data_IF_432575877810
#
_entry.id   IF_432575877810
#
_cell.length_a   1.000
_cell.length_b   1.000
_cell.length_c   1.000
_cell.angle_alpha   90.00
_cell.angle_beta   90.00
_cell.angle_gamma   90.00
#
_symmetry.space_group_name_H-M   'P 1'
#
loop_
_entity.id
_entity.type
_entity.pdbx_description
1 polymer ?
#
# COMPACT_ATOMS: atom_id res chain seq x y z
N UNK A 1 18.71 41.65 83.64
CA UNK A 1 18.55 42.94 83.58
C UNK A 1 18.10 43.39 82.76
N UNK A 2 17.26 43.97 82.72
CA UNK A 2 16.37 44.96 81.91
C UNK A 2 16.91 44.99 80.51
N UNK A 3 15.79 45.10 79.28
CA UNK A 3 15.45 46.02 78.16
C UNK A 3 15.84 46.13 77.28
N UNK A 4 16.05 46.45 75.72
CA UNK A 4 14.83 47.14 74.96
C UNK A 4 14.06 46.64 73.49
N UNK A 5 12.78 46.36 73.05
CA UNK A 5 12.48 47.17 71.86
C UNK A 5 13.31 46.96 70.91
N UNK A 6 12.41 46.88 69.88
CA UNK A 6 12.56 47.39 68.32
C UNK A 6 12.27 46.48 67.17
N UNK A 7 10.63 47.03 66.80
CA UNK A 7 9.59 46.80 65.75
C UNK A 7 10.58 47.18 64.19
N UNK A 8 10.22 46.71 63.29
CA UNK A 8 8.96 47.24 61.98
C UNK A 8 9.51 46.41 60.64
N UNK A 9 8.34 46.27 59.94
CA UNK A 9 7.58 46.47 58.72
C UNK A 9 8.32 45.71 57.51
N UNK A 10 8.22 44.72 56.60
CA UNK A 10 8.27 44.43 55.45
C UNK A 10 7.80 45.19 54.10
N UNK A 11 8.46 45.42 53.11
CA UNK A 11 8.09 46.24 51.87
C UNK A 11 7.27 45.62 51.14
N UNK A 12 6.25 46.19 50.35
CA UNK A 12 5.85 46.55 49.34
C UNK A 12 5.71 46.10 47.88
N UNK A 13 6.37 44.43 47.74
CA UNK A 13 6.62 44.45 46.55
C UNK A 13 5.15 43.39 45.89
N UNK A 14 4.90 42.73 47.15
CA UNK A 14 3.91 41.63 46.72
C UNK A 14 2.19 42.30 46.17
N UNK A 15 2.20 43.57 46.49
CA UNK A 15 1.09 43.68 45.75
C UNK A 15 0.64 44.28 44.61
N UNK A 16 1.23 44.16 43.42
CA UNK A 16 1.28 44.73 42.01
C UNK A 16 0.88 43.66 41.40
N UNK A 17 1.69 42.48 41.65
CA UNK A 17 1.52 41.07 40.80
C UNK A 17 -0.23 40.61 40.78
N UNK A 18 -0.68 40.79 41.81
CA UNK A 18 -2.34 40.02 42.06
C UNK A 18 -3.18 40.86 41.36
N UNK A 19 -3.08 42.37 40.61
CA UNK A 19 -4.10 42.80 40.35
C UNK A 19 -4.48 42.48 38.78
N UNK A 20 -3.35 42.12 37.94
CA UNK A 20 -3.39 41.87 36.77
C UNK A 20 -3.34 40.59 36.15
N UNK A 21 -3.11 39.51 37.01
CA UNK A 21 -3.99 38.42 37.28
C UNK A 21 -5.95 38.09 37.19
N UNK A 22 -6.05 38.81 37.41
CA UNK A 22 -7.70 38.51 37.65
C UNK A 22 -8.36 39.42 36.47
N UNK A 23 -7.76 40.58 35.64
CA UNK A 23 -8.59 41.39 34.69
C UNK A 23 -8.39 40.23 33.35
N UNK A 24 -7.18 39.02 33.45
CA UNK A 24 -7.05 38.65 32.33
C UNK A 24 -7.85 37.09 32.48
N UNK A 25 -8.41 36.78 33.54
CA UNK A 25 -9.72 35.72 34.09
C UNK A 25 -11.13 36.20 33.55
N UNK A 26 -11.25 37.31 33.64
CA UNK A 26 -12.87 38.00 33.22
C UNK A 26 -13.00 38.10 31.86
N UNK A 27 -11.80 38.19 30.91
CA UNK A 27 -11.91 38.76 29.63
C UNK A 27 -12.00 36.84 28.94
N UNK A 28 -11.12 36.15 29.53
CA UNK A 28 -11.44 34.68 28.71
C UNK A 28 -12.76 33.94 28.84
N UNK A 29 -13.33 34.43 30.33
CA UNK A 29 -14.64 33.53 30.32
C UNK A 29 -15.64 34.40 29.59
N UNK A 30 -15.30 36.07 29.33
CA UNK A 30 -16.73 36.64 28.77
C UNK A 30 -16.33 35.71 26.91
N UNK A 31 -15.26 35.46 27.01
CA UNK A 31 -14.92 35.23 24.98
C UNK A 31 -15.48 33.62 25.03
N UNK A 32 -15.27 32.75 26.10
CA UNK A 32 -15.77 31.18 26.21
C UNK A 32 -17.24 31.79 26.03
N UNK A 33 -17.90 32.54 26.76
CA UNK A 33 -19.53 32.25 27.08
C UNK A 33 -19.89 33.17 25.33
N UNK A 34 -19.44 33.72 24.87
CA UNK A 34 -19.54 34.36 23.36
C UNK A 34 -19.73 33.43 22.37
N UNK A 35 -18.74 32.40 22.35
CA UNK A 35 -17.80 30.90 21.71
C UNK A 35 -19.42 30.35 21.96
N UNK A 36 -19.53 29.88 22.75
CA UNK A 36 -20.71 29.12 23.31
C UNK A 36 -21.77 29.50 23.03
N UNK A 37 -22.12 31.30 22.91
CA UNK A 37 -23.58 31.26 22.90
C UNK A 37 -23.90 31.73 21.45
N UNK A 38 -22.81 31.92 20.47
CA UNK A 38 -22.74 31.54 19.05
C UNK A 38 -22.94 30.17 18.44
N UNK A 39 -22.08 29.55 18.80
CA UNK A 39 -22.30 28.11 18.52
C UNK A 39 -23.92 27.24 19.01
N UNK A 40 -24.39 27.61 20.05
CA UNK A 40 -26.05 27.40 20.41
C UNK A 40 -26.68 28.60 19.43
N UNK A 41 -26.49 29.30 19.04
CA UNK A 41 -27.06 29.98 17.96
C UNK A 41 -27.16 29.39 16.49
N UNK A 42 -26.02 28.86 16.39
CA UNK A 42 -25.89 27.93 15.01
C UNK A 42 -26.42 26.91 14.64
N UNK A 43 -26.67 26.24 15.90
CA UNK A 43 -27.11 24.77 15.49
C UNK A 43 -28.67 24.86 15.78
N UNK A 44 -29.20 26.19 15.96
CA UNK A 44 -30.36 26.37 16.54
C UNK A 44 -31.11 26.86 14.91
N UNK A 45 -30.28 26.95 14.21
CA UNK A 45 -30.66 27.65 12.50
C UNK A 45 -30.21 26.97 11.38
N UNK A 46 -29.64 25.56 11.74
CA UNK A 46 -29.61 24.90 10.63
C UNK A 46 -30.34 24.07 10.00
N UNK A 47 -31.46 24.09 9.26
CA UNK A 47 -32.90 23.48 8.97
C UNK A 47 -32.05 21.84 8.30
N UNK A 48 -32.34 20.62 8.79
CA UNK A 48 -31.64 19.33 8.18
C UNK A 48 -31.70 19.40 6.58
N UNK A 49 -31.08 20.17 5.99
CA UNK A 49 -30.68 19.62 4.62
C UNK A 49 -29.23 18.33 4.84
N UNK A 50 -29.50 17.38 4.23
CA UNK A 50 -28.57 16.67 3.79
C UNK A 50 -27.55 18.15 2.71
N UNK A 51 -26.38 18.31 3.41
CA UNK A 51 -24.93 18.73 3.18
C UNK A 51 -24.81 17.47 2.02
N UNK A 52 -25.10 17.81 0.67
CA UNK A 52 -24.49 17.47 -0.37
C UNK A 52 -22.33 17.43 -0.37
N UNK A 53 -21.97 17.26 0.05
CA UNK A 53 -20.39 17.53 0.10
C UNK A 53 -20.37 17.74 -1.70
N UNK A 54 -20.03 18.58 -2.20
CA UNK A 54 -18.97 19.36 -2.94
C UNK A 54 -18.30 18.47 -3.25
N UNK A 55 -17.85 18.05 -4.15
CA UNK A 55 -16.69 16.93 -4.59
C UNK A 55 -15.78 17.72 -4.11
N UNK A 56 -14.38 17.29 -4.17
CA UNK A 56 -13.38 17.82 -3.17
C UNK A 56 -12.46 18.04 -5.05
N UNK A 57 -12.38 19.35 -5.47
CA UNK A 57 -11.55 18.84 -6.71
C UNK A 57 -10.26 18.58 -6.69
N UNK A 58 -10.16 17.46 -7.02
CA UNK A 58 -8.98 16.78 -7.56
C UNK A 58 -8.17 17.36 -8.60
N UNK A 59 -7.53 18.37 -8.40
CA UNK A 59 -6.61 19.21 -9.65
C UNK A 59 -5.81 18.32 -10.00
N UNK A 60 -5.64 17.86 -11.34
CA UNK A 60 -4.51 17.29 -11.76
C UNK A 60 -3.08 18.11 -11.42
N UNK A 61 -2.28 17.24 -10.73
CA UNK A 61 -0.94 17.68 -10.90
C UNK A 61 0.04 17.43 -12.02
N UNK A 62 1.14 18.21 -12.34
CA UNK A 62 1.92 18.35 -13.25
C UNK A 62 3.22 17.55 -12.83
N UNK A 63 3.81 16.75 -13.54
CA UNK A 63 5.19 16.00 -13.76
C UNK A 63 5.93 16.74 -13.44
N UNK A 64 7.37 16.73 -12.98
CA UNK A 64 8.53 17.10 -13.48
C UNK A 64 8.90 16.87 -15.14
N UNK A 65 9.72 17.82 -15.47
CA UNK A 65 9.70 17.59 -16.76
C UNK A 65 10.64 16.81 -17.08
N UNK A 66 10.91 16.05 -18.14
CA UNK A 66 11.47 14.55 -18.36
C UNK A 66 11.53 14.15 -20.09
N UNK A 67 12.15 13.21 -20.78
CA UNK A 67 11.95 12.33 -21.58
C UNK A 67 10.77 12.04 -22.05
N UNK A 68 9.94 11.60 -21.00
CA UNK A 68 8.72 11.24 -21.16
C UNK A 68 7.27 12.43 -21.48
N UNK A 69 8.03 13.40 -21.75
CA UNK A 69 6.67 14.85 -22.28
C UNK A 69 6.15 15.43 -20.95
N UNK A 70 5.36 15.72 -20.88
CA UNK A 70 4.47 16.74 -19.92
C UNK A 70 3.59 15.88 -19.79
N UNK A 71 3.65 15.40 -18.47
CA UNK A 71 2.17 14.34 -17.40
C UNK A 71 1.92 15.28 -16.97
N UNK A 72 0.48 14.59 -16.44
CA UNK A 72 -0.47 15.51 -15.54
C UNK A 72 -0.71 14.12 -14.98
N UNK A 73 -1.08 13.84 -13.41
CA UNK A 73 -1.68 12.91 -12.80
C UNK A 73 -2.86 13.19 -11.52
N UNK A 74 -3.60 12.47 -11.62
CA UNK A 74 -4.78 12.74 -10.27
C UNK A 74 -5.18 11.26 -9.54
N UNK A 75 -4.66 11.94 -8.10
CA UNK A 75 -4.73 10.45 -7.17
C UNK A 75 -6.00 10.14 -7.36
N UNK A 76 -6.02 8.05 -7.65
CA UNK A 76 -7.37 7.53 -6.95
C UNK A 76 -7.06 6.97 -6.38
N UNK A 77 -8.06 6.24 -6.20
CA UNK A 77 -8.18 5.17 -5.11
C UNK A 77 -8.89 3.99 -5.61
N UNK A 78 -8.12 2.57 -5.54
CA UNK A 78 -8.99 1.71 -6.31
C UNK A 78 -9.68 0.77 -4.80
N UNK A 79 -11.00 -0.03 -4.93
CA UNK A 79 -11.19 -0.56 -4.38
C UNK A 79 -11.35 -2.47 -5.09
N UNK A 80 -11.17 -2.96 -3.63
CA UNK A 80 -11.53 -4.67 -3.91
C UNK A 80 -12.73 -4.79 -4.44
N UNK A 81 -13.06 -5.93 -4.96
CA UNK A 81 -13.90 -5.95 -5.67
C UNK A 81 -15.11 -7.15 -4.54
N UNK A 82 -15.68 -6.69 -4.38
CA UNK A 82 -17.14 -7.68 -3.38
C UNK A 82 -16.93 -9.07 -2.90
N UNK A 83 -16.89 -9.66 -4.48
CA UNK A 83 -16.71 -11.09 -4.77
C UNK A 83 -15.53 -11.40 -4.12
N UNK A 84 -14.11 -10.40 -3.72
CA UNK A 84 -13.28 -11.06 -2.72
C UNK A 84 -13.21 -11.10 -1.31
N UNK A 85 -14.58 -10.17 -0.74
CA UNK A 85 -14.63 -10.23 0.47
C UNK A 85 -15.13 -11.12 1.57
N UNK A 86 -15.72 -12.18 0.53
CA UNK A 86 -16.19 -12.96 1.16
C UNK A 86 -15.87 -14.49 2.16
N UNK A 87 -14.04 -14.21 1.87
CA UNK A 87 -13.57 -14.86 3.15
C UNK A 87 -12.65 -14.62 4.15
N UNK A 88 -13.40 -13.40 4.44
CA UNK A 88 -12.46 -12.50 5.70
C UNK A 88 -13.35 -12.91 6.98
N UNK A 89 -12.75 -14.15 7.57
CA UNK A 89 -13.29 -14.71 8.69
C UNK A 89 -12.62 -13.53 9.92
N UNK A 90 -13.50 -13.44 11.14
CA UNK A 90 -13.26 -13.15 12.37
C UNK A 90 -12.44 -14.05 12.89
N UNK A 91 -11.57 -14.74 12.48
CA UNK A 91 -11.37 -15.30 13.51
C UNK A 91 -10.13 -15.11 14.48
N UNK A 92 -10.23 -15.21 15.74
CA UNK A 92 -9.69 -15.07 16.72
C UNK A 92 -8.18 -14.67 16.79
N UNK A 93 -7.09 -14.08 17.07
CA UNK A 93 -5.61 -13.89 16.93
C UNK A 93 -4.96 -14.95 17.28
N UNK A 94 -3.99 -15.54 16.72
CA UNK A 94 -3.27 -16.59 17.16
C UNK A 94 -1.80 -15.76 16.50
N UNK A 95 -0.88 -15.94 17.76
CA UNK A 95 0.01 -14.76 17.59
C UNK A 95 1.48 -15.86 17.03
N UNK A 96 2.21 -16.24 16.23
CA UNK A 96 3.18 -17.21 15.98
C UNK A 96 4.67 -16.36 16.99
N UNK A 97 5.98 -16.98 17.48
CA UNK A 97 7.00 -16.61 17.31
C UNK A 97 7.78 -17.57 17.07
N UNK A 98 8.05 -17.50 15.42
CA UNK A 98 9.08 -18.80 15.35
C UNK A 98 10.57 -18.29 15.53
N UNK A 99 11.06 -19.72 16.14
CA UNK A 99 12.57 -20.06 16.54
C UNK A 99 12.41 -19.61 18.03
N UNK A 100 11.41 -19.10 18.68
CA UNK A 100 11.59 -18.60 20.01
C UNK A 100 11.68 -19.45 21.49
N UNK A 101 12.55 -20.07 22.20
CA UNK A 101 12.05 -20.24 23.29
C UNK A 101 11.55 -19.44 24.33
N UNK A 102 10.63 -20.78 25.14
CA UNK A 102 9.67 -19.87 26.83
C UNK A 102 10.32 -19.20 27.61
N UNK A 103 11.96 -19.30 27.47
CA UNK A 103 12.48 -18.48 28.13
C UNK A 103 12.65 -16.80 27.36
N UNK A 104 13.40 -17.25 25.90
CA UNK A 104 13.46 -16.06 25.24
C UNK A 104 12.20 -14.93 24.96
N UNK A 105 10.96 -15.70 24.84
CA UNK A 105 9.41 -15.37 24.51
C UNK A 105 9.29 -14.32 25.73
N UNK A 106 9.56 -14.92 26.71
CA UNK A 106 9.07 -14.06 27.94
C UNK A 106 9.89 -12.85 28.32
N UNK A 107 11.26 -13.14 27.63
CA UNK A 107 12.60 -12.12 28.09
C UNK A 107 11.98 -10.98 27.28
N UNK A 108 11.91 -11.22 25.65
CA UNK A 108 11.24 -10.27 25.27
C UNK A 108 9.95 -9.59 25.13
N UNK A 109 8.73 -10.11 25.55
CA UNK A 109 7.70 -9.93 26.09
C UNK A 109 7.44 -8.52 27.00
N UNK A 110 8.52 -8.84 28.02
CA UNK A 110 8.92 -7.71 28.95
C UNK A 110 9.79 -6.43 28.33
N UNK A 111 10.12 -6.92 27.70
CA UNK A 111 10.79 -5.73 26.69
C UNK A 111 9.67 -4.81 25.74
N UNK A 112 8.73 -4.95 25.54
CA UNK A 112 8.08 -4.36 24.84
C UNK A 112 6.59 -3.13 26.09
N UNK A 113 7.51 -2.97 26.33
CA UNK A 113 6.94 -1.73 27.64
C UNK A 113 5.34 -2.07 27.85
N UNK A 114 4.88 -3.34 28.13
CA UNK A 114 3.67 -4.04 28.44
C UNK A 114 3.09 -3.36 30.33
N UNK A 115 2.05 -3.40 30.28
CA UNK A 115 1.44 -2.56 31.46
C UNK A 115 1.27 -3.85 32.56
N UNK A 116 1.17 -3.92 33.81
CA UNK A 116 1.05 -4.97 34.97
C UNK A 116 0.04 -6.30 34.32
N UNK A 117 -1.05 -5.97 33.93
CA UNK A 117 -1.90 -6.98 33.34
C UNK A 117 -1.78 -7.68 32.21
N UNK A 118 -1.39 -6.87 31.30
CA UNK A 118 -1.13 -7.10 30.20
C UNK A 118 0.23 -8.35 30.18
N UNK A 119 1.29 -7.98 30.71
CA UNK A 119 2.48 -8.70 31.13
C UNK A 119 1.81 -10.18 31.69
N UNK A 120 1.02 -9.86 32.94
CA UNK A 120 0.39 -11.08 33.51
C UNK A 120 0.01 -12.17 32.69
N UNK A 121 -1.78 -11.49 31.50
CA UNK A 121 -2.12 -12.50 30.77
C UNK A 121 -1.16 -13.28 29.43
N UNK A 122 -0.14 -11.95 29.12
CA UNK A 122 0.64 -12.99 27.62
C UNK A 122 1.64 -13.21 28.49
N UNK A 123 2.14 -13.59 29.57
CA UNK A 123 2.97 -15.04 30.67
C UNK A 123 2.37 -15.88 30.88
N UNK A 124 0.75 -15.94 30.75
CA UNK A 124 -0.18 -16.94 30.97
C UNK A 124 0.59 -18.24 30.26
N UNK A 125 1.11 -19.20 30.91
CA UNK A 125 1.98 -20.26 29.89
C UNK A 125 1.11 -20.87 29.49
N UNK A 126 -0.16 -21.48 30.08
CA UNK A 126 -1.40 -22.33 29.86
C UNK A 126 -2.15 -21.90 28.56
N UNK A 127 -1.84 -20.21 27.77
CA UNK A 127 -2.30 -19.99 26.74
C UNK A 127 -0.93 -20.12 25.48
N UNK A 128 -0.07 -20.97 25.94
CA UNK A 128 1.02 -20.90 25.04
C UNK A 128 1.57 -22.46 24.63
N UNK A 129 1.53 -22.56 23.22
CA UNK A 129 1.92 -24.09 22.54
C UNK A 129 2.94 -24.23 21.68
N UNK A 130 4.10 -24.63 23.06
CA UNK A 130 4.90 -25.19 22.14
C UNK A 130 5.38 -26.08 21.12
N UNK A 131 5.94 -26.01 20.68
CA UNK A 131 6.48 -26.87 19.61
C UNK A 131 7.96 -26.43 18.95
N UNK A 132 8.38 -27.45 18.12
CA UNK A 132 9.75 -27.35 17.61
C UNK A 132 10.46 -26.29 16.67
N UNK A 133 9.18 -25.33 15.87
CA UNK A 133 9.33 -24.46 15.45
C UNK A 133 9.14 -23.49 15.94
N UNK A 134 8.79 -23.08 16.99
CA UNK A 134 8.16 -21.87 17.86
C UNK A 134 7.32 -22.25 18.52
N UNK A 135 6.60 -20.80 19.29
CA UNK A 135 5.40 -20.65 20.06
C UNK A 135 4.67 -20.03 19.32
N UNK A 136 3.47 -20.98 19.54
CA UNK A 136 2.09 -19.89 19.34
C UNK A 136 1.21 -20.05 20.59
N UNK A 137 0.97 -18.17 20.69
CA UNK A 137 -0.07 -18.16 21.53
C UNK A 137 -1.49 -17.52 21.31
N UNK A 138 -2.55 -18.05 22.00
CA UNK A 138 -4.09 -17.64 21.90
C UNK A 138 -4.31 -16.46 22.52
N UNK A 139 -4.60 -15.02 21.72
CA UNK A 139 -4.47 -13.99 22.60
C UNK A 139 -6.04 -13.32 22.77
N UNK A 140 -6.40 -12.96 23.44
CA UNK A 140 -8.19 -12.39 23.63
C UNK A 140 -8.27 -10.88 23.16
N UNK A 141 -9.07 -10.45 22.28
CA UNK A 141 -9.95 -9.74 21.94
C UNK A 141 -9.57 -8.41 22.67
N UNK A 142 -9.88 -8.35 24.10
CA UNK A 142 -9.82 -7.11 25.37
C UNK A 142 -7.94 -7.01 25.62
N UNK A 143 -7.12 -8.15 25.29
CA UNK A 143 -5.84 -7.77 25.61
C UNK A 143 -5.56 -6.86 24.11
N UNK A 144 -5.78 -7.30 23.23
CA UNK A 144 -5.47 -6.47 21.89
C UNK A 144 -5.66 -5.22 21.55
N UNK A 145 -7.16 -5.03 22.19
CA UNK A 145 -7.35 -3.61 21.97
C UNK A 145 -6.61 -3.11 23.21
N UNK A 146 -5.99 -3.42 24.72
CA UNK A 146 -5.83 -2.49 25.19
C UNK A 146 -4.34 -2.20 25.17
N UNK A 147 -3.44 -2.63 23.99
CA UNK A 147 -1.99 -2.89 23.81
C UNK A 147 -2.09 -1.14 23.75
N UNK A 148 -0.74 -0.46 23.91
CA UNK A 148 -0.24 1.24 23.76
C UNK A 148 -0.37 0.88 22.56
N UNK A 149 0.21 1.97 21.51
CA UNK A 149 0.61 1.66 20.43
C UNK A 149 1.95 1.52 19.62
N UNK A 150 2.68 1.71 21.19
CA UNK A 150 4.20 1.37 21.58
C UNK A 150 4.30 -0.30 21.07
N UNK A 151 3.71 -0.75 22.18
CA UNK A 151 3.74 -2.10 22.66
C UNK A 151 2.83 -2.89 21.57
N UNK A 152 2.30 -2.49 20.85
CA UNK A 152 1.65 -2.93 19.84
C UNK A 152 2.80 -3.22 18.57
N UNK A 153 2.96 -2.12 18.22
CA UNK A 153 4.44 -2.18 17.27
C UNK A 153 5.43 -2.81 17.86
N UNK A 154 6.08 -2.91 18.79
CA UNK A 154 7.02 -3.97 18.99
C UNK A 154 6.78 -5.39 18.82
N UNK A 155 5.53 -5.70 19.72
CA UNK A 155 5.23 -7.05 19.58
C UNK A 155 4.61 -7.25 17.62
N UNK A 156 4.00 -6.48 16.84
CA UNK A 156 3.42 -6.75 16.01
C UNK A 156 4.87 -6.51 14.83
N UNK A 157 5.85 -6.29 14.88
CA UNK A 157 7.50 -6.01 14.08
C UNK A 157 7.80 -7.35 14.21
N UNK A 158 7.65 -8.28 15.24
CA UNK A 158 8.18 -9.29 15.90
C UNK A 158 7.55 -10.23 15.27
N UNK A 159 6.08 -10.25 14.87
CA UNK A 159 5.13 -11.28 14.23
C UNK A 159 5.14 -10.93 12.62
N UNK A 160 5.47 -9.73 12.42
CA UNK A 160 5.95 -9.69 10.84
C UNK A 160 6.82 -10.28 10.16
N UNK A 161 7.93 -10.81 11.05
CA UNK A 161 8.60 -11.59 10.28
C UNK A 161 8.91 -13.32 10.01
N UNK A 162 7.06 -13.61 10.38
CA UNK A 162 6.59 -15.07 10.22
C UNK A 162 5.42 -14.76 9.27
N UNK A 163 5.59 -15.29 8.17
CA UNK A 163 4.38 -15.52 7.13
C UNK A 163 2.85 -15.80 7.87
N UNK A 164 3.05 -17.00 9.25
CA UNK A 164 2.15 -17.40 9.59
C UNK A 164 1.25 -16.56 10.51
N UNK A 165 1.66 -15.47 10.51
CA UNK A 165 0.99 -13.98 11.44
C UNK A 165 0.67 -13.08 9.92
N UNK A 166 0.08 -13.70 9.22
CA UNK A 166 -0.48 -13.20 7.98
C UNK A 166 -1.14 -11.60 8.16
N UNK A 167 -1.63 -11.46 9.27
CA UNK A 167 -2.28 -9.86 9.07
C UNK A 167 -0.91 -9.19 9.58
N UNK A 168 -0.10 -9.48 10.48
CA UNK A 168 1.23 -9.21 10.65
C UNK A 168 2.10 -8.95 9.56
N UNK A 169 2.35 -9.77 8.94
CA UNK A 169 2.99 -9.82 8.08
C UNK A 169 3.15 -9.41 6.82
N UNK A 170 1.80 -8.49 6.64
CA UNK A 170 1.95 -8.15 5.08
C UNK A 170 0.24 -7.11 6.05
N UNK A 171 0.88 -5.92 6.91
CA UNK A 171 -0.23 -4.93 7.29
C UNK A 171 -0.74 -4.38 6.54
N UNK A 172 -1.75 -3.11 6.56
CA UNK A 172 -2.28 -2.34 5.57
C UNK A 172 -1.45 -0.78 6.68
N UNK A 173 -0.47 -0.57 5.54
CA UNK A 173 0.53 0.45 5.75
C UNK A 173 -0.86 1.95 4.90
N UNK A 174 -0.33 2.88 5.98
CA UNK A 174 -1.57 4.34 5.67
C UNK A 174 0.05 5.37 5.52
N UNK A 175 -0.06 6.33 5.02
CA UNK A 175 0.53 7.70 5.28
C UNK A 175 -0.15 8.45 6.21
N UNK A 176 0.10 9.03 7.70
CA UNK A 176 -0.54 9.46 8.46
C UNK A 176 -0.96 10.49 8.07
N UNK A 177 -1.06 11.39 7.37
CA UNK A 177 -1.40 12.55 6.52
C UNK A 177 -2.66 12.43 5.48
N UNK A 178 -3.11 10.99 5.29
CA UNK A 178 -3.81 10.39 4.53
C UNK A 178 -5.05 9.64 5.01
N UNK A 179 -4.44 9.39 6.26
CA UNK A 179 -5.65 8.22 7.30
C UNK A 179 -7.48 9.04 7.26
N UNK A 180 -7.61 10.17 7.67
CA UNK A 180 -8.50 10.80 7.40
C UNK A 180 -9.65 11.21 6.22
N UNK A 181 -8.94 11.22 5.31
CA UNK A 181 -9.65 11.43 3.73
C UNK A 181 -10.03 10.61 3.65
N UNK A 182 -9.32 9.21 3.74
CA UNK A 182 -9.65 7.97 2.83
C UNK A 182 -10.71 7.32 4.67
N UNK A 183 -11.00 8.18 5.59
CA UNK A 183 -12.17 7.17 6.72
C UNK A 183 -13.40 8.31 6.07
N UNK A 184 -13.13 9.20 6.03
CA UNK A 184 -14.13 10.23 5.20
C UNK A 184 -15.07 9.65 3.84
N UNK A 185 -14.07 9.17 3.11
CA UNK A 185 -14.80 8.33 1.83
C UNK A 185 -14.88 7.36 2.21
N UNK A 186 -15.20 6.34 3.50
CA UNK A 186 -15.21 5.40 3.50
C UNK A 186 -17.19 5.35 3.96
N UNK A 187 -17.56 6.40 4.80
CA UNK A 187 -19.03 6.41 4.83
C UNK A 187 -19.10 5.48 6.04
N UNK A 188 -17.96 5.39 7.22
CA UNK A 188 -17.75 4.50 8.32
C UNK A 188 -18.50 5.11 8.89
N UNK A 189 -19.55 4.41 10.09
CA UNK A 189 -19.45 4.66 11.43
C UNK A 189 -19.08 5.47 12.15
N UNK A 190 -19.29 6.68 13.01
CA UNK A 190 -18.02 7.08 14.12
C UNK A 190 -17.47 5.82 15.26
N UNK A 191 -18.52 5.27 15.24
CA UNK A 191 -17.94 3.91 16.20
C UNK A 191 -16.74 3.16 15.66
N UNK A 192 -16.86 2.58 14.11
CA UNK A 192 -15.83 1.88 13.52
C UNK A 192 -15.07 2.49 13.43
N UNK A 193 -15.05 4.17 12.82
CA UNK A 193 -13.64 5.21 12.85
C UNK A 193 -13.02 5.21 14.51
N UNK A 194 -13.81 4.67 15.20
CA UNK A 194 -12.84 5.30 16.79
C UNK A 194 -11.93 3.72 17.08
N UNK A 195 -12.67 3.06 16.99
CA UNK A 195 -12.10 1.19 16.87
C UNK A 195 -10.62 1.27 15.98
N UNK A 196 -11.07 1.53 14.40
CA UNK A 196 -9.44 1.78 13.59
C UNK A 196 -8.50 2.31 14.25
N UNK A 197 -8.77 3.63 14.30
CA UNK A 197 -8.36 4.39 14.98
C UNK A 197 -7.27 4.26 16.17
N UNK A 198 -8.52 3.90 17.06
CA UNK A 198 -6.98 2.71 18.52
C UNK A 198 -6.25 1.69 18.52
N UNK A 199 -6.36 0.81 17.06
CA UNK A 199 -5.75 -0.42 16.71
C UNK A 199 -4.42 0.42 15.99
N UNK A 200 -4.20 1.76 15.39
CA UNK A 200 -3.35 2.13 14.27
C UNK A 200 -1.86 1.99 16.02
N UNK A 201 -1.13 1.29 14.60
CA UNK A 201 0.31 1.80 15.24
C UNK A 201 1.40 2.54 14.59
N UNK A 202 2.57 3.11 15.27
CA UNK A 202 3.42 3.36 14.21
C UNK A 202 4.45 2.71 13.72
N UNK A 203 5.07 2.14 12.25
CA UNK A 203 5.41 1.89 11.33
C UNK A 203 6.64 2.46 10.49
N UNK A 204 7.44 2.49 11.02
CA UNK A 204 8.97 3.69 10.91
C UNK A 204 8.34 4.91 10.31
N UNK A 205 8.09 5.31 9.06
CA UNK A 205 7.63 7.04 8.91
C UNK A 205 5.75 6.55 8.35
N UNK A 206 5.27 5.09 8.26
CA UNK A 206 4.37 5.01 7.95
C UNK A 206 3.27 4.84 9.51
N UNK A 207 1.86 4.36 9.09
CA UNK A 207 1.13 3.72 10.67
C UNK A 207 0.57 2.48 9.81
N UNK A 208 0.41 1.76 10.67
CA UNK A 208 0.13 0.03 10.11
C UNK A 208 -1.30 -0.16 10.67
N UNK A 209 -1.97 -0.96 10.46
CA UNK A 209 -3.39 -1.50 10.92
C UNK A 209 -2.93 -3.17 10.51
N UNK A 210 -3.67 -4.30 10.94
CA UNK A 210 -3.36 -5.42 11.20
C UNK A 210 -4.63 -6.05 11.88
N UNK A 211 -5.35 -5.31 12.36
CA UNK A 211 -6.10 -6.24 13.40
C UNK A 211 -7.55 -5.95 12.80
N UNK A 212 -8.20 -6.26 11.11
CA UNK A 212 -9.33 -6.32 10.71
C UNK A 212 -9.82 -7.18 11.54
N UNK A 213 -9.78 -8.60 11.64
CA UNK A 213 -10.47 -9.81 12.48
C UNK A 213 -11.30 -9.07 13.78
N UNK A 214 -10.63 -8.34 14.51
CA UNK A 214 -10.52 -7.85 15.60
C UNK A 214 -11.86 -6.78 15.63
N UNK A 215 -12.05 -5.91 14.78
CA UNK A 215 -13.27 -5.77 14.73
C UNK A 215 -13.91 -5.80 13.81
N UNK A 216 -14.24 -6.85 12.71
CA UNK A 216 -15.36 -7.27 12.27
C UNK A 216 -15.86 -8.63 13.00
N UNK A 217 -15.54 -9.10 13.90
CA UNK A 217 -15.97 -9.66 15.21
C UNK A 217 -16.53 -8.77 15.64
N UNK A 218 -16.69 -7.86 16.02
CA UNK A 218 -17.97 -6.94 16.95
C UNK A 218 -18.95 -6.42 15.78
N UNK A 219 -18.81 -6.98 14.47
CA UNK A 219 -19.48 -6.25 13.41
C UNK A 219 -20.60 -6.95 13.25
N UNK A 220 -22.60 -6.84 13.77
CA UNK A 220 -23.41 -7.47 13.13
C UNK A 220 -24.09 -6.67 11.63
N UNK A 221 -23.41 -5.64 11.49
CA UNK A 221 -24.25 -5.02 10.03
C UNK A 221 -23.13 -5.53 9.00
N UNK A 222 -23.91 -5.92 7.52
CA UNK A 222 -22.54 -6.79 6.87
C UNK A 222 -22.61 -5.44 5.95
N UNK A 223 -23.35 -4.37 5.82
CA UNK A 223 -23.32 -3.16 4.52
C UNK A 223 -21.57 -2.41 5.58
N UNK A 224 -22.23 -2.34 6.52
CA UNK A 224 -20.96 -1.58 7.36
C UNK A 224 -19.42 -2.69 7.65
N UNK A 225 -19.90 -3.50 7.88
CA UNK A 225 -18.64 -5.16 7.48
C UNK A 225 -17.95 -4.69 5.91
N UNK A 226 -18.73 -4.62 4.50
CA UNK A 226 -18.31 -4.51 3.76
C UNK A 226 -17.60 -3.02 2.83
N UNK A 227 -18.25 -1.71 3.99
CA UNK A 227 -18.03 -0.42 3.74
C UNK A 227 -16.29 -0.26 4.53
N UNK A 228 -16.17 -1.05 5.99
CA UNK A 228 -14.80 -0.79 6.57
C UNK A 228 -13.79 -1.66 5.57
N UNK A 229 -13.82 -3.19 4.88
CA UNK A 229 -13.35 -4.07 4.65
C UNK A 229 -12.65 -3.12 3.13
N UNK A 230 -13.82 -2.57 2.51
CA UNK A 230 -13.25 -1.64 1.30
C UNK A 230 -12.15 -0.16 1.69
N UNK A 231 -12.88 -0.05 2.66
CA UNK A 231 -11.78 1.05 3.25
C UNK A 231 -10.84 1.03 3.57
N UNK A 232 -10.02 -0.15 4.57
CA UNK A 232 -9.11 -0.68 4.87
C UNK A 232 -8.12 -1.18 3.89
N UNK A 233 -8.83 -1.49 2.86
CA UNK A 233 -8.05 -2.28 2.05
C UNK A 233 -7.69 -1.85 0.85
N UNK A 234 -8.42 -0.49 0.79
CA UNK A 234 -8.12 0.46 -0.96
C UNK A 234 -6.86 0.88 -0.92
N UNK A 235 -6.55 0.86 -2.16
CA UNK A 235 -4.92 1.36 -2.68
C UNK A 235 -5.16 2.50 -3.33
N UNK A 236 -4.23 3.12 -3.12
CA UNK A 236 -3.89 4.40 -3.70
C UNK A 236 -2.98 4.02 -4.95
N UNK A 237 -4.06 4.63 -5.96
CA UNK A 237 -2.96 4.91 -7.75
C UNK A 237 -2.88 6.01 -8.25
N UNK A 238 -2.60 6.33 -9.62
CA UNK A 238 -2.50 7.78 -10.32
C UNK A 238 -3.34 7.47 -11.57
N UNK A 239 -4.23 8.23 -12.30
CA UNK A 239 -4.84 8.45 -13.23
C UNK A 239 -3.50 8.98 -13.94
N UNK A 240 -3.02 8.57 -14.64
CA UNK A 240 -1.36 9.65 -15.57
C UNK A 240 -2.08 9.71 -17.10
N UNK A 241 -1.67 11.18 -17.23
CA UNK A 241 -2.05 11.91 -18.76
C UNK A 241 -0.89 12.22 -19.00
N UNK A 242 -0.75 11.85 -20.58
CA UNK A 242 0.34 12.82 -21.62
C UNK A 242 -0.59 13.71 -21.75
N UNK A 243 0.63 15.32 -21.85
CA UNK A 243 -0.39 15.86 -22.85
C UNK A 243 0.57 16.42 -23.79
N UNK A 244 -0.45 16.14 -25.13
CA UNK A 244 0.40 16.40 -26.61
C UNK A 244 -0.14 17.57 -26.86
N UNK A 245 0.98 18.89 -27.31
CA UNK A 245 0.33 19.80 -27.47
C UNK A 245 1.11 19.95 -29.31
N UNK A 246 0.32 20.71 -30.19
CA UNK A 246 0.59 21.19 -31.76
C UNK A 246 2.56 20.98 -31.50
N UNK A 247 3.51 21.40 -30.81
CA UNK A 247 4.45 21.93 -30.92
C UNK A 247 5.44 20.94 -29.83
N UNK A 248 4.71 19.64 -29.78
CA UNK A 248 5.42 18.76 -29.39
C UNK A 248 6.45 17.96 -30.10
N UNK A 249 7.54 17.66 -29.77
CA UNK A 249 8.62 17.03 -30.33
C UNK A 249 7.71 15.20 -30.03
N UNK A 250 7.40 15.01 -31.07
CA UNK A 250 6.75 13.09 -30.92
C UNK A 250 7.84 12.26 -31.31
N UNK A 251 8.92 12.38 -32.17
CA UNK A 251 10.01 11.88 -32.24
C UNK A 251 10.54 11.52 -30.67
N UNK A 252 10.76 12.73 -30.06
CA UNK A 252 10.96 12.11 -28.72
C UNK A 252 10.48 11.67 -27.56
N UNK A 253 9.04 11.60 -27.89
CA UNK A 253 8.57 11.15 -27.67
C UNK A 253 7.89 9.49 -27.52
N UNK A 254 7.76 9.31 -28.91
CA UNK A 254 7.87 7.76 -29.77
C UNK A 254 9.47 6.90 -28.98
N UNK A 255 10.37 7.74 -29.09
CA UNK A 255 12.18 7.38 -28.25
C UNK A 255 11.47 6.93 -26.82
N UNK A 256 11.01 8.03 -26.12
CA UNK A 256 10.92 7.50 -24.77
C UNK A 256 9.89 6.03 -24.48
N UNK A 257 8.39 6.10 -24.88
CA UNK A 257 7.03 5.47 -24.97
C UNK A 257 7.25 4.13 -25.91
N UNK A 258 7.91 4.36 -26.87
CA UNK A 258 8.53 3.24 -27.44
C UNK A 258 9.07 2.17 -27.14
N UNK A 259 9.38 2.13 -26.29
CA UNK A 259 10.09 1.11 -25.31
C UNK A 259 9.79 -0.27 -25.67
N UNK A 260 10.00 -1.54 -25.64
CA UNK A 260 9.89 -2.63 -26.62
C UNK A 260 8.85 -2.70 -27.40
N UNK A 261 9.23 -3.60 -28.64
CA UNK A 261 8.65 -3.57 -29.76
C UNK A 261 7.43 -2.85 -30.46
N UNK A 262 7.04 -1.50 -29.79
CA UNK A 262 5.98 -1.25 -29.87
C UNK A 262 5.85 -0.17 -30.48
N UNK A 263 6.75 0.87 -30.64
CA UNK A 263 7.29 2.27 -30.76
C UNK A 263 6.10 2.93 -31.78
N UNK A 264 6.03 1.81 -33.25
CA UNK A 264 5.65 2.32 -34.45
C UNK A 264 4.16 1.86 -34.37
N UNK A 265 3.00 1.77 -33.43
CA UNK A 265 2.05 1.64 -33.09
C UNK A 265 1.89 3.26 -32.73
N UNK A 266 2.30 3.83 -31.84
CA UNK A 266 1.74 4.81 -31.15
C UNK A 266 2.06 6.12 -31.88
N UNK A 267 3.08 6.32 -33.22
CA UNK A 267 3.62 7.48 -33.67
C UNK A 267 2.53 8.07 -34.52
N UNK A 268 1.84 7.33 -34.94
CA UNK A 268 0.76 8.08 -35.72
C UNK A 268 -0.49 8.60 -35.25
N UNK A 269 -0.53 7.80 -33.85
CA UNK A 269 -1.67 8.32 -32.91
C UNK A 269 -1.29 9.63 -32.46
N UNK A 270 0.09 9.84 -31.99
CA UNK A 270 0.66 10.84 -31.34
C UNK A 270 0.58 12.22 -32.40
N UNK A 271 0.92 11.98 -33.46
CA UNK A 271 1.05 12.75 -34.82
C UNK A 271 -0.27 13.65 -35.24
N UNK A 272 -1.33 12.37 -34.76
CA UNK A 272 -2.98 12.73 -34.76
C UNK A 272 -3.41 13.78 -33.80
N UNK A 273 -2.53 13.61 -32.68
CA UNK A 273 -3.02 14.75 -31.57
C UNK A 273 -2.10 15.76 -31.23
N UNK A 274 -1.18 16.21 -32.21
CA UNK A 274 -0.66 17.35 -32.26
C UNK A 274 -1.27 18.23 -33.48
N UNK A 275 -2.13 17.35 -34.16
CA UNK A 275 -3.16 18.23 -35.46
C UNK A 275 -4.94 18.74 -34.82
N UNK A 276 -4.89 18.43 -32.99
CA UNK A 276 -5.68 19.03 -32.48
C UNK A 276 -5.82 20.41 -31.67
N UNK A 277 -6.43 21.40 -31.92
CA UNK A 277 -6.36 22.78 -31.65
C UNK A 277 -6.21 22.84 -30.01
N UNK A 278 -5.36 23.31 -29.82
CA UNK A 278 -5.18 23.48 -28.23
C UNK A 278 -5.05 22.33 -27.80
N UNK A 279 -4.35 21.53 -28.24
CA UNK A 279 -3.60 20.11 -27.79
C UNK A 279 -4.59 18.98 -27.18
N UNK A 280 -4.18 18.22 -27.18
CA UNK A 280 -5.34 16.96 -26.01
C UNK A 280 -4.20 16.02 -25.13
N UNK A 281 -4.93 15.82 -24.47
CA UNK A 281 -4.50 14.73 -23.17
C UNK A 281 -5.23 13.03 -23.44
N UNK A 282 -3.93 12.49 -23.40
CA UNK A 282 -4.42 11.20 -23.39
C UNK A 282 -3.56 10.15 -22.81
N UNK A 283 -4.89 9.13 -21.76
CA UNK A 283 -4.33 7.96 -20.64
C UNK A 283 -2.93 7.49 -20.96
N UNK A 284 -2.02 6.94 -20.19
CA UNK A 284 -0.52 6.73 -20.65
C UNK A 284 -1.02 5.10 -20.77
N UNK A 285 -2.19 4.54 -19.90
CA UNK A 285 -2.16 3.61 -20.20
C UNK A 285 -2.19 2.49 -21.88
N UNK A 286 -2.52 3.82 -22.65
CA UNK A 286 -2.66 3.36 -24.40
C UNK A 286 -1.51 3.30 -24.66
N UNK A 287 -0.25 3.62 -23.86
CA UNK A 287 1.08 3.86 -24.29
C UNK A 287 2.04 2.47 -23.40
N UNK A 288 1.20 2.43 -22.88
CA UNK A 288 1.73 0.79 -21.89
C UNK A 288 1.53 -0.01 -22.67
N UNK A 289 2.74 -1.44 -22.57
CA UNK A 289 2.85 -2.43 -23.53
C UNK A 289 1.38 -3.33 -22.94
N UNK A 290 0.88 -4.38 -24.00
CA UNK A 290 -0.54 -5.26 -23.99
C UNK A 290 -0.04 -5.79 -22.65
N UNK A 291 0.32 -6.13 -22.08
CA UNK A 291 0.71 -6.76 -20.32
C UNK A 291 0.19 -5.61 -20.00
N UNK A 292 0.65 -4.94 -19.37
CA UNK A 292 0.63 -4.06 -18.81
C UNK A 292 -0.97 -3.14 -18.48
N UNK A 293 -1.63 -2.40 -19.98
CA UNK A 293 -2.25 -2.10 -20.28
C UNK A 293 -3.46 -2.75 -20.08
N UNK A 294 -3.76 -4.78 -20.05
CA UNK A 294 -4.48 -5.19 -19.58
C UNK A 294 -4.53 -5.45 -18.32
N UNK A 295 -3.86 -5.08 -17.52
CA UNK A 295 -3.48 -5.24 -16.06
C UNK A 295 -3.63 -4.04 -14.93
N UNK A 296 -3.90 -2.96 -15.53
CA UNK A 296 -3.18 -1.75 -14.59
C UNK A 296 -4.72 -1.25 -14.43
N UNK A 297 -4.56 -0.94 -13.26
CA UNK A 297 -6.52 -0.77 -12.21
C UNK A 297 -7.19 -2.26 -11.71
N UNK A 298 -6.56 -3.41 -12.49
CA UNK A 298 -7.25 -4.99 -12.17
C UNK A 298 -6.37 -5.74 -10.28
N UNK A 299 -7.35 -6.41 -10.05
CA UNK A 299 -6.82 -7.56 -9.53
C UNK A 299 -7.04 -8.33 -10.13
N UNK A 300 -6.03 -9.55 -9.11
CA UNK A 300 -6.02 -10.77 -9.86
C UNK A 300 -7.21 -11.86 -9.94
N UNK A 301 -7.45 -11.87 -11.20
CA UNK A 301 -8.29 -13.42 -11.19
C UNK A 301 -7.76 -14.14 -10.74
N UNK A 302 -8.76 -15.18 -9.41
CA UNK A 302 -8.31 -16.08 -8.94
C UNK A 302 -9.44 -17.38 -9.46
N UNK A 303 -8.86 -18.53 -9.30
CA UNK A 303 -9.28 -20.11 -9.67
C UNK A 303 -8.66 -20.46 -8.41
N UNK A 304 -9.59 -21.35 -7.51
CA UNK A 304 -8.68 -22.02 -6.06
C UNK A 304 -8.37 -23.20 -6.70
N UNK A 305 -6.96 -23.33 -7.07
CA UNK A 305 -6.86 -24.70 -6.60
C UNK A 305 -5.28 -24.36 -6.78
N UNK A 306 -4.46 -26.15 -5.94
CA UNK A 306 -3.52 -26.13 -5.51
C UNK A 306 -2.03 -25.15 -6.45
N UNK A 307 -2.62 -25.50 -7.60
CA UNK A 307 -1.30 -25.20 -9.44
C UNK A 307 -1.61 -23.82 -9.32
N UNK A 308 -2.18 -22.98 -8.50
CA UNK A 308 -2.27 -21.39 -8.79
C UNK A 308 -0.73 -20.87 -9.26
N UNK A 309 -1.16 -20.32 -10.45
CA UNK A 309 0.34 -19.17 -10.73
C UNK A 309 0.26 -18.40 -9.94
N UNK A 310 1.79 -17.89 -9.65
CA UNK A 310 1.79 -16.82 -8.57
C UNK A 310 2.29 -15.62 -9.41
N UNK A 311 1.49 -14.96 -9.71
CA UNK A 311 1.45 -13.59 -10.48
C UNK A 311 1.99 -12.51 -9.26
N UNK A 312 3.06 -12.52 -9.30
CA UNK A 312 3.54 -11.49 -7.68
C UNK A 312 4.39 -10.46 -8.42
N UNK A 313 5.21 -9.99 -7.68
CA UNK A 313 5.83 -8.39 -8.23
C UNK A 313 6.91 -8.87 -9.33
N UNK A 314 7.62 -9.78 -9.06
CA UNK A 314 8.53 -10.48 -9.52
C UNK A 314 7.98 -10.93 -11.18
N UNK A 315 6.83 -11.93 -11.30
CA UNK A 315 6.69 -12.40 -12.45
C UNK A 315 5.68 -11.30 -13.22
N UNK A 316 5.44 -10.24 -12.25
CA UNK A 316 4.42 -9.02 -13.23
C UNK A 316 5.77 -8.18 -14.02
N UNK A 317 6.87 -7.84 -13.63
CA UNK A 317 7.94 -7.47 -13.54
C UNK A 317 8.76 -8.30 -14.99
N UNK A 318 8.87 -9.15 -14.98
CA UNK A 318 9.80 -10.02 -16.17
C UNK A 318 8.87 -10.07 -17.14
N UNK A 319 7.18 -9.90 -17.20
CA UNK A 319 6.39 -9.88 -18.29
C UNK A 319 6.12 -8.52 -19.11
N UNK A 320 6.48 -7.36 -18.14
CA UNK A 320 5.93 -6.55 -18.66
C UNK A 320 6.29 -5.66 -19.68
N UNK A 321 7.22 -6.13 -20.76
CA UNK A 321 7.52 -6.36 -21.81
C UNK A 321 6.89 -7.09 -23.04
N UNK A 322 6.01 -8.42 -22.96
CA UNK A 322 5.97 -9.26 -23.27
C UNK A 322 4.57 -9.30 -23.46
N UNK A 323 4.37 -9.88 -24.57
CA UNK A 323 3.09 -10.31 -25.59
C UNK A 323 2.20 -11.19 -25.15
N UNK A 324 2.80 -12.32 -25.08
CA UNK A 324 2.52 -13.88 -23.91
C UNK A 324 3.57 -13.58 -22.81
N UNK A 325 2.68 -13.65 -21.33
CA UNK A 325 3.03 -13.69 -20.23
C UNK A 325 3.77 -15.25 -20.24
N UNK A 326 5.17 -15.57 -19.52
CA UNK A 326 5.56 -16.87 -19.11
C UNK A 326 5.38 -17.21 -17.90
N UNK A 327 4.99 -18.48 -17.48
CA UNK A 327 4.51 -18.78 -16.06
C UNK A 327 5.97 -18.99 -15.33
N UNK A 328 6.58 -19.52 -16.23
CA UNK A 328 8.50 -19.83 -15.54
C UNK A 328 8.56 -18.88 -14.52
N UNK A 329 8.31 -17.44 -14.80
CA UNK A 329 8.88 -16.35 -14.07
C UNK A 329 7.95 -16.80 -12.82
N UNK A 330 7.50 -17.72 -12.13
CA UNK A 330 6.45 -17.52 -10.95
C UNK A 330 7.83 -18.98 -10.31
N UNK A 331 8.39 -19.74 -10.97
CA UNK A 331 9.42 -20.30 -10.29
C UNK A 331 11.10 -19.56 -9.95
N UNK A 332 11.34 -19.47 -8.98
CA UNK A 332 12.71 -18.82 -8.35
C UNK A 332 13.42 -18.82 -8.96
N UNK A 333 14.32 -20.13 -9.54
CA UNK A 333 15.23 -20.53 -10.01
C UNK A 333 15.52 -20.22 -11.20
N UNK A 334 14.42 -20.78 -11.88
CA UNK A 334 14.11 -19.87 -13.74
C UNK A 334 14.34 -18.12 -13.70
N UNK A 335 13.55 -17.61 -12.99
CA UNK A 335 13.41 -16.34 -12.83
C UNK A 335 15.08 -15.90 -12.55
N UNK A 336 15.85 -16.51 -11.98
CA UNK A 336 17.06 -16.20 -11.88
C UNK A 336 18.23 -16.10 -13.08
N UNK A 337 18.00 -17.43 -13.27
CA UNK A 337 18.73 -17.71 -14.55
C UNK A 337 18.28 -16.80 -15.97
N UNK A 338 16.92 -16.68 -15.76
CA UNK A 338 16.80 -16.03 -17.03
C UNK A 338 17.10 -14.41 -16.59
N UNK A 339 17.06 -13.66 -15.53
CA UNK A 339 17.35 -12.01 -14.97
C UNK A 339 18.83 -11.88 -15.12
N UNK A 340 19.51 -13.20 -14.80
CA UNK A 340 21.43 -12.85 -15.45
C UNK A 340 21.35 -12.81 -16.88
N UNK A 341 20.90 -13.44 -17.76
CA UNK A 341 20.75 -13.56 -19.40
C UNK A 341 20.13 -12.39 -19.92
N UNK A 342 18.71 -12.16 -19.31
CA UNK A 342 18.33 -10.92 -20.11
C UNK A 342 18.41 -9.48 -19.98
N UNK A 343 18.82 -9.31 -18.40
CA UNK A 343 19.18 -7.87 -17.95
C UNK A 343 20.65 -8.03 -17.70
N UNK A 344 20.72 -5.95 -17.88
CA UNK A 344 21.94 -5.73 -17.65
C UNK A 344 21.89 -5.06 -16.31
N UNK A 345 22.73 -4.61 -15.63
CA UNK A 345 22.92 -3.77 -13.93
C UNK A 345 22.92 -2.09 -14.57
N UNK A 346 22.62 -1.36 -14.54
CA UNK A 346 22.64 -0.08 -14.88
C UNK A 346 23.07 1.04 -13.54
N UNK A 347 22.99 0.42 -12.55
CA UNK A 347 23.20 1.23 -11.33
C UNK A 347 22.53 1.38 -10.40
N UNK A 348 22.24 2.09 -9.28
CA UNK A 348 21.31 2.33 -8.34
C UNK A 348 20.58 3.83 -8.06
N UNK A 349 20.71 4.59 -9.12
CA UNK A 349 21.00 6.39 -9.22
C UNK A 349 19.59 6.38 -10.63
N UNK A 350 18.50 6.89 -9.64
CA UNK A 350 17.16 6.63 -10.60
C UNK A 350 17.08 7.64 -11.96
N UNK A 351 17.82 8.63 -11.96
CA UNK A 351 18.01 9.36 -12.52
C UNK A 351 18.17 8.71 -14.02
N UNK A 352 19.03 7.84 -13.46
CA UNK A 352 19.17 6.85 -15.16
C UNK A 352 18.42 5.96 -15.54
N UNK A 353 17.20 5.89 -14.75
CA UNK A 353 16.58 4.85 -15.01
C UNK A 353 15.42 5.59 -16.35
N UNK A 354 14.99 4.47 -17.00
CA UNK A 354 14.50 4.79 -18.60
C UNK A 354 12.97 3.89 -18.23
N UNK A 355 12.08 4.08 -19.47
CA UNK A 355 10.70 3.62 -19.45
C UNK A 355 10.83 1.94 -19.67
N UNK A 356 10.21 1.06 -18.59
CA UNK A 356 10.18 -0.08 -18.80
C UNK A 356 11.37 -0.78 -17.80
N UNK A 357 12.53 -0.26 -17.44
CA UNK A 357 13.71 -0.59 -16.71
C UNK A 357 13.05 -0.95 -15.07
N UNK A 358 13.84 -1.91 -14.66
CA UNK A 358 13.06 -2.82 -13.50
C UNK A 358 14.02 -2.42 -12.00
N UNK A 359 13.22 -2.03 -11.38
CA UNK A 359 14.00 -1.58 -9.81
C UNK A 359 13.60 -2.78 -9.09
N UNK A 360 14.89 -3.41 -8.50
CA UNK A 360 14.66 -4.25 -7.83
C UNK A 360 15.18 -3.76 -6.40
N UNK A 361 14.42 -4.14 -5.31
CA UNK A 361 14.77 -3.45 -4.13
C UNK A 361 15.13 -5.20 -3.12
N UNK A 362 16.52 -5.04 -2.57
CA UNK A 362 17.25 -6.31 -1.55
C UNK A 362 16.67 -5.38 -0.12
N UNK A 363 16.16 -6.39 0.64
CA UNK A 363 16.69 -6.43 2.36
C UNK A 363 17.78 -6.40 2.44
N UNK A 364 17.80 -6.46 4.13
CA UNK A 364 19.15 -6.08 4.86
C UNK A 364 20.07 -7.49 4.74
N UNK A 365 19.17 -8.56 4.54
CA UNK A 365 19.27 -9.78 4.38
C UNK A 365 20.29 -10.43 2.65
N UNK A 366 20.46 -9.19 2.01
CA UNK A 366 20.86 -9.92 0.28
C UNK A 366 19.50 -10.32 -0.25
N UNK A 367 18.48 -10.27 0.34
CA UNK A 367 17.12 -11.50 -0.48
C UNK A 367 16.55 -10.04 -1.46
N UNK A 368 16.02 -10.38 -2.92
CA UNK A 368 15.16 -9.95 -3.43
C UNK A 368 13.93 -9.60 -2.45
N UNK A 369 13.45 -8.73 -2.51
CA UNK A 369 12.27 -8.57 -1.32
C UNK A 369 11.14 -8.00 -2.22
N UNK A 370 11.24 -7.44 -3.45
CA UNK A 370 10.12 -6.61 -4.41
C UNK A 370 10.82 -6.11 -5.70
N UNK A 371 10.36 -6.46 -6.76
CA UNK A 371 10.27 -5.40 -7.91
C UNK A 371 9.44 -4.72 -8.80
N UNK A 372 9.34 -3.86 -9.39
CA UNK A 372 8.75 -2.54 -9.91
C UNK A 372 9.56 -2.06 -11.25
N UNK A 373 8.48 -1.45 -12.34
CA UNK A 373 9.15 -0.64 -13.45
C UNK A 373 8.78 0.42 -13.62
N UNK A 374 9.87 1.24 -13.58
CA UNK A 374 10.22 2.18 -13.77
C UNK A 374 9.22 3.34 -15.22
N UNK A 375 8.24 4.21 -14.81
CA UNK A 375 7.58 4.38 -15.69
C UNK A 375 7.92 5.99 -16.16
N UNK A 376 7.93 6.87 -15.52
CA UNK A 376 8.22 8.17 -15.69
C UNK A 376 8.45 9.09 -14.46
N UNK A 377 9.22 9.79 -14.52
CA UNK A 377 9.11 11.19 -13.32
C UNK A 377 8.94 10.35 -11.49
N UNK A 378 9.76 9.20 -11.35
CA UNK A 378 9.73 8.17 -9.85
C UNK A 378 8.34 7.78 -9.72
N UNK A 379 7.34 7.98 -10.97
CA UNK A 379 6.06 6.75 -11.02
C UNK A 379 6.68 5.41 -11.29
N UNK A 380 5.61 4.92 -11.14
CA UNK A 380 6.63 3.20 -11.12
C UNK A 380 5.05 2.52 -11.31
N UNK A 381 5.45 0.97 -12.27
CA UNK A 381 4.51 0.37 -12.58
C UNK A 381 4.16 -1.10 -11.29
N UNK A 382 3.62 -1.92 -10.55
CA UNK A 382 3.56 -2.74 -9.33
C UNK A 382 2.78 -3.50 -9.30
N UNK A 383 3.09 -4.66 -8.47
CA UNK A 383 1.91 -5.57 -7.70
C UNK A 383 2.86 -5.84 -7.18
N UNK A 384 1.96 -5.47 -5.76
CA UNK A 384 2.60 -5.10 -4.45
C UNK A 384 2.39 -6.72 -3.71
N UNK A 385 3.78 -7.58 -4.30
CA UNK A 385 3.04 -9.15 -3.81
C UNK A 385 1.69 -9.75 -4.32
N UNK A 386 1.93 -11.06 -4.08
CA UNK A 386 1.34 -12.21 -4.50
C UNK A 386 -0.86 -12.41 -4.57
N UNK A 387 -0.89 -11.48 -3.64
CA UNK A 387 -2.28 -11.45 -2.67
C UNK A 387 -2.73 -10.84 -3.37
N UNK A 388 -4.26 -11.17 -3.78
CA UNK A 388 -5.87 -10.89 -4.26
C UNK A 388 -5.92 -10.11 -4.34
N UNK A 389 -6.05 -8.99 -2.85
CA UNK A 389 -6.65 -7.93 -2.66
C UNK A 389 -5.32 -7.29 -3.40
N UNK A 390 -4.44 -7.36 -4.31
CA UNK A 390 -3.22 -6.41 -4.31
C UNK A 390 -3.48 -6.16 -5.86
N UNK A 391 -3.73 -5.14 -6.32
CA UNK A 391 -4.45 -4.29 -7.91
C UNK A 391 -2.85 -4.88 -8.51
N UNK A 392 -2.67 -4.65 -9.90
CA UNK A 392 -1.51 -3.44 -10.74
C UNK A 392 -1.94 -2.27 -10.35
N UNK A 393 -1.14 -1.46 -10.34
CA UNK A 393 -1.38 0.17 -10.22
C UNK A 393 -0.03 0.75 -10.80
N UNK A 394 -0.23 1.86 -10.53
CA UNK A 394 0.74 3.20 -10.98
C UNK A 394 1.16 3.55 -9.05
N UNK A 395 2.47 3.81 -8.77
CA UNK A 395 2.56 4.38 -7.44
C UNK A 395 4.05 5.04 -8.00
N UNK A 396 3.87 5.99 -6.45
CA UNK A 396 5.46 7.00 -6.58
C UNK A 396 6.52 6.12 -5.69
N UNK A 397 7.61 5.85 -6.64
CA UNK A 397 8.70 5.19 -5.78
C UNK A 397 8.85 5.51 -4.44
N UNK A 398 8.93 6.23 -3.55
CA UNK A 398 9.03 7.05 -1.98
C UNK A 398 8.04 5.80 -1.44
N UNK A 399 6.53 6.36 -1.99
CA UNK A 399 5.56 5.52 -1.34
C UNK A 399 5.96 3.58 -1.24
N UNK A 400 6.39 3.25 -2.55
CA UNK A 400 6.51 1.66 -2.33
C UNK A 400 8.07 1.61 -1.40
N UNK A 401 8.98 2.35 -1.74
CA UNK A 401 10.06 2.27 -0.88
C UNK A 401 9.63 2.13 0.84
N UNK A 402 8.68 3.19 1.24
CA UNK A 402 8.23 2.93 2.46
C UNK A 402 7.30 1.71 3.35
N UNK A 403 7.00 1.44 1.93
CA UNK A 403 5.82 -0.05 2.09
C UNK A 403 7.30 -1.15 2.29
N UNK A 404 8.40 -1.24 1.58
CA UNK A 404 9.06 -2.23 1.94
C UNK A 404 10.17 -2.31 2.83
N UNK A 405 10.44 -1.42 3.09
CA UNK A 405 11.11 -1.17 4.41
C UNK A 405 10.83 -1.60 5.67
N UNK A 406 9.55 -1.86 5.72
CA UNK A 406 9.28 -2.14 7.30
C UNK A 406 9.47 -3.42 7.55
N UNK A 407 9.23 -4.42 6.71
CA UNK A 407 9.37 -5.64 6.75
C UNK A 407 11.14 -5.74 6.97
N UNK A 408 11.67 -5.53 6.46
CA UNK A 408 13.41 -5.91 6.05
C UNK A 408 13.92 -5.47 6.74
N UNK A 409 13.76 -3.33 7.00
CA UNK A 409 14.78 -2.71 7.75
C UNK A 409 14.97 -2.08 6.57
N UNK A 410 16.44 -2.12 6.59
CA UNK A 410 17.37 -1.24 5.30
C UNK A 410 16.95 -2.06 3.72
N UNK A 411 16.33 -1.33 2.86
CA UNK A 411 16.27 -1.74 1.33
C UNK A 411 17.47 -0.74 0.61
N UNK A 412 17.79 -1.55 -0.71
CA UNK A 412 18.83 -0.93 -1.29
C UNK A 412 17.68 -1.29 -2.80
N UNK A 413 18.41 -0.43 -3.86
CA UNK A 413 17.82 -0.31 -4.91
C UNK A 413 18.79 -0.43 -5.78
N UNK A 414 18.67 -1.46 -6.99
CA UNK A 414 19.33 -1.60 -7.92
C UNK A 414 18.18 -1.20 -9.06
N UNK A 415 18.70 -0.85 -10.14
CA UNK A 415 18.05 -0.21 -11.58
C UNK A 415 18.41 -1.64 -12.37
N UNK A 416 17.65 -2.40 -13.26
CA UNK A 416 17.78 -3.08 -13.95
C UNK A 416 17.84 -2.70 -15.67
N UNK A 417 18.30 -3.07 -16.44
CA UNK A 417 17.68 -2.95 -17.93
C UNK A 417 17.67 -4.19 -18.78
N UNK A 418 16.69 -4.60 -19.24
CA UNK A 418 16.62 -5.52 -20.54
C UNK A 418 17.27 -5.53 -21.29
N UNK A 419 17.68 -6.48 -21.84
CA UNK A 419 19.03 -6.38 -22.74
C UNK A 419 18.84 -6.32 -24.27
N UNK A 420 18.76 -5.44 -25.19
CA UNK A 420 18.47 -5.66 -26.57
C UNK A 420 18.20 -6.67 -27.09
N UNK A 421 17.47 -8.34 -26.77
CA UNK A 421 17.93 -9.23 -27.59
C UNK A 421 17.47 -8.79 -29.48
N UNK A 422 17.93 -8.63 -30.03
CA UNK A 422 17.75 -8.80 -31.79
C UNK A 422 16.19 -9.78 -32.12
N UNK A 423 15.41 -8.66 -32.31
CA UNK A 423 14.30 -9.23 -33.08
C UNK A 423 14.22 -10.68 -32.39
N UNK A 424 13.07 -11.25 -31.75
CA UNK A 424 11.87 -12.56 -32.36
C UNK A 424 11.56 -12.50 -33.39
N UNK A 425 12.22 -12.93 -34.19
CA UNK A 425 11.60 -13.01 -35.58
C UNK A 425 10.86 -14.40 -35.73
N UNK A 426 9.77 -14.84 -35.67
CA UNK A 426 8.41 -15.74 -35.53
C UNK A 426 9.39 -17.19 -35.23
N UNK A 427 8.74 -17.65 -34.30
CA UNK A 427 9.05 -19.10 -34.23
C UNK A 427 7.63 -19.56 -33.69
N UNK A 428 6.72 -19.86 -35.29
CA UNK A 428 5.83 -20.95 -35.62
C UNK A 428 6.37 -22.22 -36.06
N UNK A 429 6.61 -23.60 -35.01
CA UNK A 429 6.44 -24.31 -35.26
C UNK A 429 5.45 -24.81 -36.37
N UNK A 430 5.88 -24.88 -37.53
CA UNK A 430 5.27 -25.69 -38.97
C UNK A 430 4.99 -27.49 -37.87
N UNK A 431 3.80 -27.91 -37.43
CA UNK A 431 3.17 -29.04 -37.41
C UNK A 431 3.26 -29.64 -38.73
N UNK A 432 4.46 -30.43 -39.31
CA UNK A 432 4.78 -31.22 -40.37
C UNK A 432 3.65 -32.11 -40.10
N UNK A 433 2.65 -32.53 -40.60
CA UNK A 433 1.34 -33.82 -40.22
C UNK A 433 2.05 -35.07 -41.43
N UNK A 434 2.84 -35.63 -40.77
CA UNK A 434 3.24 -36.85 -40.89
C UNK A 434 2.31 -38.21 -41.06
N UNK A 435 1.62 -38.64 -42.29
CA UNK A 435 0.82 -39.63 -42.78
C UNK A 435 0.17 -40.93 -41.85
N UNK A 436 -1.02 -41.02 -41.65
CA UNK A 436 -1.39 -42.66 -41.25
C UNK A 436 -1.97 -42.94 -42.61
N UNK A 437 -1.50 -43.87 -43.17
CA UNK A 437 -1.64 -45.10 -43.93
C UNK A 437 -2.40 -45.55 -43.90
N UNK A 438 -4.13 -45.57 -44.25
CA UNK A 438 -4.86 -46.67 -44.95
C UNK A 438 -4.68 -48.25 -44.56
N UNK A 439 -5.58 -47.99 -43.26
CA UNK A 439 -6.49 -49.61 -43.48
C UNK A 439 -7.91 -49.69 -43.43
N UNK A 440 -8.22 -50.18 -44.70
CA UNK A 440 -10.10 -50.54 -45.01
C UNK A 440 -10.29 -52.12 -43.65
N UNK A 441 -11.27 -52.21 -42.43
CA UNK A 441 -12.16 -53.40 -42.69
C UNK A 441 -13.30 -52.85 -42.44
N UNK A 442 -14.47 -53.74 -42.87
CA UNK A 442 -15.79 -53.59 -43.51
C UNK A 442 -16.39 -54.16 -42.21
N UNK A 443 -17.18 -53.43 -41.78
CA UNK A 443 -18.51 -54.36 -41.61
C UNK A 443 -19.62 -54.01 -40.80
N UNK A 444 -21.15 -53.29 -41.13
CA UNK A 444 -22.30 -53.79 -41.12
C UNK A 444 -23.07 -53.42 -39.34
N UNK A 445 -24.30 -51.84 -39.87
CA UNK A 445 -25.24 -52.16 -38.84
C UNK A 445 -25.90 -52.60 -37.78
N UNK A 446 -25.93 -52.19 -36.74
CA UNK A 446 -27.15 -52.24 -36.47
C UNK A 446 -27.53 -51.38 -34.69
N UNK A 447 -28.57 -50.68 -35.10
CA UNK A 447 -29.15 -50.05 -33.39
C UNK A 447 -28.49 -49.13 -33.15
#
# INVERSE_FOLDING_TARGET
MSSKSSTRTPSSEQTFQNKTSKIRWLALLGTILLVLAGAALYISRTPGGLVESKPSETHPILSNPGPWGELEYIPIDIEIPDHFLDSIDGTPPTWFFGGYTKGALANFLKGCGLGREQETALMNQASWEMNQEGCRIRVEDKLVRSLSPHSRSAIYNALARFPENIDQYAPNLYRPERIDDRLEKGRLSPETIRQFKELLYPAGNMVAFADSGLILRSMSNQTERLRFMKTVSRRGSFLIKLNVRPDSDVKALVKYWGGGAHAKDFEPLLESLTRVSGGCKIDIAHLLPPFARKRIYTFPHQVDTADQLNQDCHWTSFNFFREIPQDDFSDPEAAIARFETEYELVGSDTRNARYGDMLVFQGSSGINVHSAIYIADDMIFTKNGAGKDQPWIFMKLEDLRAIYVLPNGSIELSLYRRKAKISYLRSVPEQRSAGIVSSAVSHKRLM
#
